data_IF_875350845122
#
_entry.id   IF_875350845122
#
_cell.length_a   1.000
_cell.length_b   1.000
_cell.length_c   1.000
_cell.angle_alpha   90.00
_cell.angle_beta   90.00
_cell.angle_gamma   90.00
#
_symmetry.space_group_name_H-M   'P 1'
#
loop_
_entity.id
_entity.type
_entity.pdbx_description
1 polymer ?
#
# COMPACT_ATOMS: atom_id res chain seq x y z
N UNK A 1 -27.02 -75.60 16.99
CA UNK A 1 -28.63 -74.65 16.38
C UNK A 1 -28.46 -73.14 16.66
N UNK A 2 -28.13 -72.58 15.71
CA UNK A 2 -28.50 -71.05 15.24
C UNK A 2 -27.40 -70.71 14.06
N UNK A 3 -27.69 -69.96 13.01
CA UNK A 3 -27.47 -69.84 12.45
C UNK A 3 -27.35 -68.17 11.95
N UNK A 4 -25.97 -67.78 11.85
CA UNK A 4 -26.15 -66.16 11.62
C UNK A 4 -26.20 -65.91 10.02
N UNK A 5 -27.39 -64.86 10.13
CA UNK A 5 -27.84 -64.61 8.18
C UNK A 5 -27.40 -63.92 8.50
N UNK A 6 -26.24 -63.70 6.71
CA UNK A 6 -26.04 -62.65 6.32
C UNK A 6 -26.29 -61.24 6.51
N UNK A 7 -25.78 -60.53 6.17
CA UNK A 7 -26.95 -58.96 5.99
C UNK A 7 -26.48 -58.36 4.41
N UNK A 8 -27.43 -58.49 3.79
CA UNK A 8 -27.29 -57.98 2.27
C UNK A 8 -26.39 -56.44 2.50
N UNK A 9 -26.09 -55.70 0.89
CA UNK A 9 -26.04 -54.99 0.57
C UNK A 9 -27.26 -54.58 -0.17
N UNK A 10 -27.31 -53.36 0.11
CA UNK A 10 -28.25 -51.97 -0.64
C UNK A 10 -28.00 -51.00 0.10
N UNK A 11 -27.56 -49.92 -0.67
CA UNK A 11 -27.84 -49.25 -1.89
C UNK A 11 -27.40 -47.97 -2.10
N UNK A 12 -25.96 -47.51 -3.18
CA UNK A 12 -25.75 -46.03 -3.12
C UNK A 12 -26.83 -46.02 -3.89
N UNK A 13 -27.63 -45.02 -3.77
CA UNK A 13 -28.85 -44.28 -5.10
C UNK A 13 -28.02 -44.04 -5.75
N UNK A 14 -28.98 -43.88 -7.03
CA UNK A 14 -28.47 -43.42 -8.43
C UNK A 14 -28.63 -42.22 -8.15
N UNK A 15 -29.47 -41.51 -7.20
CA UNK A 15 -29.36 -40.39 -7.11
C UNK A 15 -27.76 -39.62 -6.70
N UNK A 16 -27.17 -40.12 -5.87
CA UNK A 16 -25.78 -39.59 -5.25
C UNK A 16 -24.50 -39.93 -5.89
N UNK A 17 -24.98 -40.82 -7.47
CA UNK A 17 -23.83 -40.35 -8.50
C UNK A 17 -24.23 -39.46 -9.35
N UNK A 18 -25.55 -39.06 -9.82
CA UNK A 18 -25.82 -38.00 -10.54
C UNK A 18 -25.68 -36.81 -9.90
N UNK A 19 -25.68 -36.70 -8.96
CA UNK A 19 -24.87 -35.22 -8.19
C UNK A 19 -23.83 -35.19 -8.14
N UNK A 20 -23.17 -36.12 -7.87
CA UNK A 20 -21.71 -36.13 -7.82
C UNK A 20 -20.74 -35.70 -9.49
N UNK A 21 -21.46 -36.38 -10.18
CA UNK A 21 -21.14 -36.14 -11.63
C UNK A 21 -21.24 -34.70 -12.59
N UNK A 22 -22.43 -34.22 -12.07
CA UNK A 22 -23.18 -32.99 -12.03
C UNK A 22 -22.16 -31.79 -11.30
N UNK A 23 -21.54 -31.96 -10.27
CA UNK A 23 -20.55 -31.16 -9.39
C UNK A 23 -19.37 -31.01 -10.54
N UNK A 24 -19.48 -32.44 -10.54
CA UNK A 24 -17.61 -32.96 -11.20
C UNK A 24 -18.03 -31.77 -12.41
N UNK A 25 -18.52 -32.30 -13.54
CA UNK A 25 -18.51 -31.63 -14.85
C UNK A 25 -19.20 -29.98 -14.68
N UNK A 26 -19.85 -29.29 -13.54
CA UNK A 26 -20.51 -27.94 -13.46
C UNK A 26 -18.86 -27.43 -12.84
N UNK A 27 -17.98 -28.35 -11.79
CA UNK A 27 -17.07 -27.33 -11.38
C UNK A 27 -15.76 -27.61 -12.50
N UNK A 28 -15.30 -28.54 -12.99
CA UNK A 28 -13.62 -29.06 -13.87
C UNK A 28 -13.84 -28.41 -15.07
N UNK A 29 -15.24 -28.34 -15.56
CA UNK A 29 -15.12 -28.12 -17.23
C UNK A 29 -14.66 -26.33 -17.37
N UNK A 30 -15.35 -25.49 -15.95
CA UNK A 30 -14.59 -24.36 -16.13
C UNK A 30 -13.54 -23.92 -15.74
N UNK A 31 -12.98 -24.77 -15.12
CA UNK A 31 -11.56 -24.81 -14.17
C UNK A 31 -10.73 -25.44 -15.45
N UNK A 32 -10.96 -26.21 -16.55
CA UNK A 32 -10.26 -26.82 -17.82
C UNK A 32 -10.15 -25.80 -18.55
N UNK A 33 -11.14 -25.05 -19.11
CA UNK A 33 -11.38 -23.99 -19.89
C UNK A 33 -10.64 -22.58 -19.44
N UNK A 34 -10.45 -22.37 -18.26
CA UNK A 34 -9.62 -21.26 -17.49
C UNK A 34 -8.45 -22.04 -17.69
N UNK A 35 -8.10 -23.17 -17.50
CA UNK A 35 -6.48 -23.82 -17.42
C UNK A 35 -6.00 -23.12 -19.18
N UNK A 36 -6.33 -23.80 -20.12
CA UNK A 36 -6.60 -24.10 -21.54
C UNK A 36 -6.40 -22.36 -22.39
N UNK A 37 -7.05 -21.11 -21.67
CA UNK A 37 -7.12 -20.16 -21.93
C UNK A 37 -5.98 -18.96 -21.31
N UNK A 38 -5.23 -19.57 -20.29
CA UNK A 38 -4.03 -19.13 -19.48
C UNK A 38 -2.63 -18.75 -20.48
N UNK A 39 -2.54 -20.57 -21.18
CA UNK A 39 -1.05 -20.33 -21.83
C UNK A 39 -1.04 -19.06 -23.47
N UNK A 40 -2.43 -19.18 -23.29
CA UNK A 40 -2.79 -17.71 -24.91
C UNK A 40 -2.35 -16.64 -24.42
N UNK A 41 -2.54 -16.12 -23.22
CA UNK A 41 -2.28 -14.78 -22.75
C UNK A 41 -0.88 -14.69 -22.69
N UNK A 42 -0.13 -15.82 -22.12
CA UNK A 42 1.82 -15.63 -22.26
C UNK A 42 2.75 -15.52 -23.22
N UNK A 43 1.85 -15.89 -24.51
CA UNK A 43 2.81 -15.78 -25.76
C UNK A 43 2.45 -14.72 -26.53
N UNK A 44 2.03 -13.49 -25.91
CA UNK A 44 2.34 -11.92 -26.63
C UNK A 44 3.58 -12.11 -26.37
N UNK A 45 4.43 -12.28 -26.83
CA UNK A 45 5.89 -11.63 -27.56
C UNK A 45 5.64 -9.93 -28.04
N UNK A 46 5.61 -9.49 -27.21
CA UNK A 46 5.46 -7.60 -27.70
C UNK A 46 6.53 -7.20 -28.05
N UNK A 47 7.28 -6.87 -29.67
CA UNK A 47 8.20 -6.61 -29.97
C UNK A 47 8.40 -5.27 -29.64
N UNK A 48 9.74 -5.30 -28.67
CA UNK A 48 10.03 -3.41 -28.18
C UNK A 48 10.81 -2.66 -29.11
N UNK A 49 10.44 -3.31 -30.59
CA UNK A 49 12.03 -1.88 -31.47
C UNK A 49 10.83 -0.80 -31.56
N UNK A 50 9.33 -0.86 -31.59
CA UNK A 50 8.43 0.33 -32.56
C UNK A 50 7.56 1.32 -31.76
N UNK A 51 7.03 0.56 -30.32
CA UNK A 51 5.74 0.60 -29.63
C UNK A 51 6.28 2.37 -28.71
N UNK A 52 6.71 3.66 -28.98
CA UNK A 52 6.77 4.46 -28.08
C UNK A 52 5.44 4.18 -26.39
N UNK A 53 6.42 3.69 -25.10
CA UNK A 53 5.27 3.46 -24.45
C UNK A 53 4.23 4.48 -24.08
N UNK A 54 2.77 3.75 -24.05
CA UNK A 54 2.15 4.91 -23.70
C UNK A 54 2.20 5.71 -22.29
N UNK A 55 1.69 7.25 -22.31
CA UNK A 55 2.14 7.95 -21.58
C UNK A 55 3.48 7.83 -21.06
N UNK A 56 4.24 8.62 -22.27
CA UNK A 56 6.00 8.77 -22.00
C UNK A 56 6.13 10.05 -22.48
N UNK A 57 7.08 10.46 -21.76
CA UNK A 57 7.78 12.34 -22.43
C UNK A 57 7.99 11.93 -23.49
N UNK A 58 7.80 13.51 -24.85
CA UNK A 58 8.10 13.15 -26.08
C UNK A 58 9.30 12.89 -26.30
N UNK A 59 10.62 12.47 -25.64
CA UNK A 59 11.92 12.21 -26.14
C UNK A 59 11.47 10.66 -26.04
N UNK A 60 10.28 9.84 -25.39
CA UNK A 60 10.31 8.97 -24.96
C UNK A 60 10.94 8.38 -23.26
N UNK A 61 11.28 9.47 -22.61
CA UNK A 61 11.59 9.17 -21.15
C UNK A 61 10.13 8.51 -20.33
N UNK A 62 10.24 8.31 -19.20
CA UNK A 62 9.57 7.63 -18.38
C UNK A 62 9.66 8.36 -17.21
N UNK A 63 8.58 8.79 -16.47
CA UNK A 63 8.92 9.60 -14.66
C UNK A 63 7.68 8.45 -14.10
N UNK A 64 8.27 8.51 -12.85
CA UNK A 64 7.19 8.20 -11.23
C UNK A 64 6.83 9.23 -10.45
N UNK A 65 5.96 9.47 -10.67
CA UNK A 65 5.86 10.56 -9.50
C UNK A 65 5.41 9.52 -8.17
N UNK A 66 6.34 10.06 -7.10
CA UNK A 66 6.73 9.82 -6.12
C UNK A 66 5.96 10.58 -4.98
N UNK A 67 5.22 10.36 -4.46
CA UNK A 67 4.73 11.23 -3.11
C UNK A 67 4.78 10.37 -1.84
N UNK A 68 5.74 11.35 -1.11
CA UNK A 68 6.26 10.85 0.12
C UNK A 68 5.74 11.17 1.29
N UNK A 69 4.58 12.11 1.05
CA UNK A 69 3.75 12.58 2.05
C UNK A 69 3.28 11.35 3.13
N UNK A 70 2.96 11.23 4.37
CA UNK A 70 2.02 10.71 5.39
C UNK A 70 0.95 10.95 5.53
N UNK A 71 -0.17 10.21 5.44
CA UNK A 71 -1.46 10.54 5.65
C UNK A 71 -2.59 10.50 4.45
N UNK A 72 -3.85 10.13 4.74
CA UNK A 72 -4.99 10.02 3.29
C UNK A 72 -5.32 11.19 3.08
N UNK A 73 -5.95 12.00 3.46
CA UNK A 73 -7.01 13.32 2.20
C UNK A 73 -5.83 14.19 1.55
N UNK A 74 -4.61 14.40 1.94
CA UNK A 74 -3.41 14.86 1.31
C UNK A 74 -2.97 14.10 -0.06
N UNK A 75 -2.56 13.06 0.59
CA UNK A 75 -1.98 12.01 -0.98
C UNK A 75 -3.00 11.53 -1.38
N UNK A 76 -4.35 11.83 -1.16
CA UNK A 76 -5.75 11.39 -1.98
C UNK A 76 -6.22 12.23 -3.04
N UNK A 77 -5.95 13.58 -2.71
CA UNK A 77 -6.14 14.94 -3.43
C UNK A 77 -4.71 14.70 -4.40
N UNK A 78 -3.75 14.54 -4.08
CA UNK A 78 -2.73 14.36 -4.96
C UNK A 78 -2.47 13.12 -6.35
N UNK A 79 -3.40 12.02 -5.64
CA UNK A 79 -3.52 11.02 -6.44
C UNK A 79 -4.98 11.58 -7.11
N UNK A 80 -5.67 11.71 -6.89
CA UNK A 80 -7.06 12.27 -7.75
C UNK A 80 -6.32 13.19 -8.67
N UNK A 81 -5.29 14.56 -8.53
CA UNK A 81 -4.86 15.32 -9.19
C UNK A 81 -4.12 14.38 -10.40
N UNK A 82 -3.00 13.93 -10.31
CA UNK A 82 -2.31 13.36 -11.08
C UNK A 82 -3.21 12.32 -11.81
N UNK A 83 -3.97 11.31 -11.56
CA UNK A 83 -5.23 10.94 -12.35
C UNK A 83 -5.75 11.96 -13.01
N UNK A 84 -6.04 13.52 -12.59
CA UNK A 84 -6.43 14.33 -13.84
C UNK A 84 -5.76 14.67 -14.99
N UNK A 85 -4.47 14.64 -15.00
CA UNK A 85 -3.48 14.86 -15.69
C UNK A 85 -3.29 13.77 -16.70
N UNK A 86 -3.99 12.49 -16.60
CA UNK A 86 -4.02 11.43 -17.30
C UNK A 86 -3.16 10.14 -16.75
N UNK A 87 -2.38 10.45 -15.58
CA UNK A 87 -1.24 9.74 -15.25
C UNK A 87 -2.26 8.39 -14.61
N UNK A 88 -1.67 7.22 -14.36
CA UNK A 88 -1.98 5.78 -13.57
C UNK A 88 -1.85 6.06 -12.38
N UNK A 89 -2.53 6.62 -11.40
CA UNK A 89 -1.59 6.29 -10.09
C UNK A 89 -2.41 5.42 -9.06
N UNK A 90 -1.44 5.36 -7.47
CA UNK A 90 -1.94 4.27 -6.69
C UNK A 90 -2.48 5.15 -5.04
N UNK A 91 -3.16 4.66 -4.47
CA UNK A 91 -3.12 5.18 -3.32
C UNK A 91 -4.07 4.57 -2.42
N UNK A 92 -3.36 3.85 -1.27
CA UNK A 92 -4.21 3.01 -0.76
C UNK A 92 -4.63 1.59 -1.30
N UNK A 93 -6.07 1.44 -1.49
CA UNK A 93 -6.66 0.45 -2.17
C UNK A 93 -7.17 0.75 -3.25
N UNK A 94 -7.10 2.19 -3.71
CA UNK A 94 -7.48 3.04 -4.29
C UNK A 94 -6.85 3.36 -5.85
N UNK A 95 -7.13 3.12 -6.81
CA UNK A 95 -6.57 3.19 -8.06
C UNK A 95 -6.94 4.00 -9.02
N UNK A 96 -6.62 5.00 -10.25
CA UNK A 96 -7.30 5.25 -11.01
C UNK A 96 -6.44 4.81 -12.49
N UNK A 97 -7.41 3.88 -13.23
CA UNK A 97 -7.09 3.15 -14.47
C UNK A 97 -7.70 3.34 -15.74
N UNK A 98 -7.34 3.36 -16.55
CA UNK A 98 -8.04 3.66 -18.18
C UNK A 98 -9.56 3.49 -18.03
N UNK A 99 -10.38 4.39 -18.22
CA UNK A 99 -11.50 3.76 -18.38
C UNK A 99 -11.52 2.52 -19.70
N UNK A 100 -12.24 1.21 -19.10
CA UNK A 100 -12.23 -0.04 -20.56
C UNK A 100 -13.05 0.94 -21.51
N UNK A 101 -12.54 0.79 -22.79
CA UNK A 101 -13.25 1.18 -24.33
C UNK A 101 -14.02 0.94 -24.14
N UNK A 102 -15.12 2.04 -24.80
CA UNK A 102 -16.65 1.72 -24.79
C UNK A 102 -16.80 1.46 -26.59
N UNK A 103 -16.62 0.01 -26.82
CA UNK A 103 -16.94 -0.16 -27.72
C UNK A 103 -16.18 -0.05 -29.08
N UNK A 104 -15.10 1.15 -29.34
CA UNK A 104 -14.72 1.49 -30.50
C UNK A 104 -13.13 0.62 -30.34
N UNK A 105 -13.42 0.22 -31.74
CA UNK A 105 -12.11 -0.70 -32.12
C UNK A 105 -10.90 -0.55 -31.66
N UNK A 106 -10.63 -1.73 -30.70
CA UNK A 106 -9.64 -1.84 -29.80
C UNK A 106 -8.07 -1.67 -30.44
N UNK A 107 -7.22 -0.19 -30.57
CA UNK A 107 -6.27 -0.12 -31.02
C UNK A 107 -5.06 -0.80 -29.99
N UNK A 108 -4.15 -1.80 -30.79
CA UNK A 108 -3.54 -2.55 -30.25
C UNK A 108 -2.45 -2.02 -29.08
N UNK A 109 -2.50 -0.72 -29.32
CA UNK A 109 -1.50 0.26 -28.18
C UNK A 109 -2.06 0.51 -26.96
N UNK A 110 -3.46 0.47 -26.94
CA UNK A 110 -4.57 0.32 -25.94
C UNK A 110 -4.63 -0.96 -25.26
N UNK A 111 -4.54 -2.00 -25.93
CA UNK A 111 -4.34 -3.25 -25.39
C UNK A 111 -3.23 -3.83 -24.71
N UNK A 112 -2.21 -3.25 -25.54
CA UNK A 112 -0.56 -3.14 -24.79
C UNK A 112 -0.57 -2.36 -23.44
N UNK A 113 -1.25 -1.03 -23.52
CA UNK A 113 -0.95 -0.13 -21.80
C UNK A 113 -2.02 -0.34 -21.31
N UNK A 114 -3.16 -1.23 -21.22
CA UNK A 114 -3.88 -1.76 -20.47
C UNK A 114 -3.23 -3.01 -19.81
N UNK A 115 -2.68 -3.63 -20.81
CA UNK A 115 -2.17 -4.98 -20.07
C UNK A 115 -0.57 -4.53 -18.89
N UNK A 116 0.10 -3.71 -19.51
CA UNK A 116 0.91 -3.17 -18.38
C UNK A 116 0.17 -2.55 -17.04
N UNK A 117 -0.95 -1.91 -17.62
CA UNK A 117 -1.11 -1.50 -16.02
C UNK A 117 -1.85 -2.19 -15.00
N UNK A 118 -2.41 -3.46 -15.98
CA UNK A 118 -2.92 -4.52 -15.18
C UNK A 118 -1.85 -5.42 -14.47
N UNK A 119 -0.83 -5.29 -15.11
CA UNK A 119 0.55 -5.85 -14.31
C UNK A 119 1.00 -4.73 -13.15
N UNK A 120 1.04 -3.55 -13.50
CA UNK A 120 0.86 -2.62 -12.29
C UNK A 120 0.42 -2.77 -11.19
N UNK A 121 -1.02 -2.62 -11.49
CA UNK A 121 -2.40 -2.93 -10.16
C UNK A 121 -2.28 -4.17 -9.27
N UNK A 122 -1.74 -5.50 -10.16
CA UNK A 122 -1.30 -6.64 -9.59
C UNK A 122 -0.74 -6.60 -8.58
N UNK A 123 0.49 -5.60 -8.88
CA UNK A 123 1.83 -5.58 -8.11
C UNK A 123 1.75 -4.59 -6.65
N UNK A 124 0.43 -3.49 -7.01
CA UNK A 124 -0.15 -3.04 -5.93
C UNK A 124 -0.90 -3.27 -5.29
N UNK A 125 -1.56 -4.20 -5.65
CA UNK A 125 -2.79 -4.83 -4.68
C UNK A 125 -2.32 -6.25 -4.17
N UNK A 126 -0.57 -6.85 -4.46
CA UNK A 126 0.03 -7.52 -3.67
C UNK A 126 1.09 -6.93 -2.54
N UNK A 127 2.21 -5.65 -2.72
CA UNK A 127 1.88 -5.16 -1.71
C UNK A 127 0.90 -4.69 -0.62
N UNK A 128 -0.38 -4.17 -1.11
CA UNK A 128 -1.06 -3.81 -0.04
C UNK A 128 -2.21 -4.99 0.74
N UNK A 129 -1.93 -6.26 0.03
CA UNK A 129 -2.23 -7.22 0.66
C UNK A 129 -1.20 -7.26 2.45
N UNK A 130 -0.27 -7.26 1.63
CA UNK A 130 1.21 -7.39 2.70
C UNK A 130 1.21 -6.22 4.14
N UNK A 131 0.60 -5.18 3.24
CA UNK A 131 0.24 -4.02 4.14
C UNK A 131 -0.68 -4.51 4.87
N UNK A 132 -1.54 -4.97 4.73
CA UNK A 132 -2.96 -5.39 5.41
C UNK A 132 -2.07 -6.34 6.29
N UNK A 133 -1.33 -7.48 6.09
CA UNK A 133 -1.09 -8.35 6.84
C UNK A 133 -0.08 -7.89 8.65
N UNK A 134 0.99 -6.43 7.83
CA UNK A 134 1.50 -5.70 8.73
C UNK A 134 0.35 -5.48 9.73
N UNK A 135 -0.72 -4.56 9.42
CA UNK A 135 -1.34 -3.68 10.03
C UNK A 135 -2.32 -5.10 11.18
N UNK A 136 -2.73 -6.02 10.25
CA UNK A 136 -3.70 -6.94 11.45
C UNK A 136 -2.94 -7.71 11.80
N UNK A 137 -1.29 -7.87 12.42
CA UNK A 137 -0.28 -8.33 12.93
C UNK A 137 0.29 -7.17 14.03
N UNK A 138 0.36 -5.99 13.72
CA UNK A 138 1.25 -5.18 14.72
C UNK A 138 -0.12 -4.75 16.37
N UNK A 139 -1.09 -5.03 15.92
CA UNK A 139 -2.06 -5.33 17.33
C UNK A 139 -3.18 -5.73 16.81
N UNK A 140 -3.08 -7.19 17.52
CA UNK A 140 -4.21 -7.92 17.56
C UNK A 140 -5.18 -7.38 18.59
N UNK A 141 -6.62 -6.80 18.03
CA UNK A 141 -7.20 -6.29 19.06
C UNK A 141 -7.99 -7.18 19.76
N UNK A 142 -8.33 -8.37 19.24
CA UNK A 142 -9.40 -9.30 19.71
C UNK A 142 -9.14 -10.83 20.31
N UNK A 143 -8.83 -10.52 21.97
CA UNK A 143 -8.79 -11.41 22.77
C UNK A 143 -10.06 -11.54 22.84
N UNK A 144 -11.11 -11.83 21.88
CA UNK A 144 -12.12 -12.64 22.27
C UNK A 144 -12.11 -14.32 22.22
N UNK A 145 -12.17 -14.65 23.09
CA UNK A 145 -11.91 -16.29 23.24
C UNK A 145 -11.97 -17.19 22.10
N UNK A 146 -13.34 -16.72 21.49
CA UNK A 146 -13.07 -17.41 20.16
C UNK A 146 -12.40 -17.41 19.11
N UNK A 147 -11.83 -16.29 19.20
CA UNK A 147 -10.24 -16.17 18.53
C UNK A 147 -8.86 -16.96 18.67
N UNK A 148 -8.99 -17.02 20.50
CA UNK A 148 -7.85 -17.73 20.70
C UNK A 148 -8.25 -19.36 21.19
N UNK A 149 -9.52 -19.35 20.55
CA UNK A 149 -10.12 -20.60 20.52
C UNK A 149 -9.79 -21.38 19.03
N UNK A 150 -9.60 -20.34 17.79
CA UNK A 150 -9.49 -20.78 16.50
C UNK A 150 -8.22 -21.03 16.08
N UNK A 151 -7.25 -19.99 17.11
CA UNK A 151 -5.56 -19.87 16.68
C UNK A 151 -5.12 -19.54 15.66
N UNK A 152 -5.47 -19.57 14.52
CA UNK A 152 -4.83 -19.64 12.86
C UNK A 152 -4.40 -18.06 12.77
N UNK A 153 -4.99 -17.14 13.39
CA UNK A 153 -4.17 -16.08 13.35
C UNK A 153 -2.94 -15.49 14.11
N UNK A 154 -2.72 -15.69 15.12
CA UNK A 154 -1.70 -16.00 15.57
C UNK A 154 0.07 -16.09 15.56
N UNK A 155 -0.49 -17.69 14.99
CA UNK A 155 0.53 -18.27 14.45
C UNK A 155 1.19 -17.88 13.14
N UNK A 156 0.52 -16.88 12.37
CA UNK A 156 1.17 -16.36 10.94
C UNK A 156 1.44 -14.95 11.59
N UNK A 157 1.54 -14.16 12.41
CA UNK A 157 2.02 -13.00 13.05
C UNK A 157 3.35 -13.25 13.64
N UNK A 158 4.38 -14.18 12.88
CA UNK A 158 5.85 -14.28 13.80
C UNK A 158 6.51 -13.27 12.89
N UNK A 159 8.01 -12.84 13.28
CA UNK A 159 9.19 -12.34 12.58
C UNK A 159 9.16 -13.19 11.06
N UNK A 160 9.49 -14.44 11.32
CA UNK A 160 9.64 -14.97 9.64
C UNK A 160 8.50 -14.50 8.76
N UNK A 161 7.65 -14.56 9.03
CA UNK A 161 6.13 -13.99 8.02
C UNK A 161 6.58 -12.76 7.58
N UNK A 162 7.04 -11.90 8.79
CA UNK A 162 7.13 -10.07 8.64
C UNK A 162 8.32 -10.30 7.66
N UNK A 163 9.42 -11.18 7.58
CA UNK A 163 10.81 -11.25 6.66
C UNK A 163 10.44 -11.11 5.70
N UNK A 164 9.65 -12.55 5.60
CA UNK A 164 9.17 -12.82 4.54
C UNK A 164 8.40 -11.82 3.56
N UNK A 165 7.16 -11.61 3.97
CA UNK A 165 6.49 -10.41 3.05
C UNK A 165 6.72 -8.88 2.91
N UNK A 166 8.19 -8.95 3.64
CA UNK A 166 8.97 -7.78 3.52
C UNK A 166 10.29 -7.86 2.23
N UNK A 167 10.30 -9.06 2.29
CA UNK A 167 11.10 -9.56 0.82
C UNK A 167 10.14 -9.56 -0.29
N UNK A 168 9.30 -9.88 0.28
CA UNK A 168 8.30 -9.94 -1.29
C UNK A 168 7.74 -8.96 -1.80
N UNK A 169 7.75 -7.75 -0.61
CA UNK A 169 7.47 -6.55 -1.32
C UNK A 169 8.50 -5.43 -1.91
N UNK A 170 9.88 -5.47 -1.44
CA UNK A 170 10.71 -5.48 -2.46
C UNK A 170 10.93 -5.71 -3.76
N UNK A 171 10.88 -6.94 -3.93
CA UNK A 171 10.99 -7.25 -5.27
C UNK A 171 10.08 -6.92 -6.22
N UNK A 172 8.57 -6.97 -5.30
CA UNK A 172 7.18 -6.21 -5.81
C UNK A 172 7.60 -4.88 -6.39
N UNK A 173 8.03 -3.95 -5.83
CA UNK A 173 8.41 -2.96 -5.43
C UNK A 173 9.36 -2.31 -6.89
N UNK A 174 10.58 -3.19 -6.69
CA UNK A 174 11.54 -3.55 -7.89
C UNK A 174 10.77 -3.76 -8.89
N UNK A 175 9.91 -4.81 -9.09
CA UNK A 175 9.14 -4.96 -10.37
C UNK A 175 8.44 -3.80 -11.14
N UNK A 176 7.82 -3.66 -10.02
CA UNK A 176 6.46 -2.40 -10.48
C UNK A 176 7.81 -0.92 -11.26
N UNK A 177 8.92 -0.51 -9.88
CA UNK A 177 9.76 0.55 -10.86
C UNK A 177 10.05 0.53 -11.91
N UNK A 178 10.47 -1.07 -12.41
CA UNK A 178 10.93 -1.25 -13.25
C UNK A 178 10.23 -1.41 -14.94
N UNK A 179 9.26 -1.43 -14.50
CA UNK A 179 7.54 -1.33 -16.15
C UNK A 179 7.49 -0.36 -16.09
N UNK A 180 7.87 0.02 -17.70
CA UNK A 180 8.03 0.96 -18.67
C UNK A 180 6.18 2.00 -18.21
N UNK A 181 6.63 3.12 -19.05
CA UNK A 181 5.64 4.18 -19.05
C UNK A 181 5.34 5.20 -17.45
N UNK A 182 5.08 6.01 -18.02
CA UNK A 182 4.28 6.83 -16.33
C UNK A 182 3.28 6.23 -15.44
N UNK A 183 3.77 6.27 -14.26
CA UNK A 183 2.64 6.48 -12.88
C UNK A 183 3.16 6.83 -12.12
N UNK A 184 2.05 7.22 -10.56
CA UNK A 184 2.32 7.60 -9.78
C UNK A 184 1.85 6.73 -8.85
N UNK A 185 2.65 6.91 -7.08
CA UNK A 185 2.54 6.44 -6.23
C UNK A 185 2.23 7.28 -5.14
N UNK A 186 1.11 7.11 -4.60
CA UNK A 186 0.61 8.05 -3.12
C UNK A 186 0.19 7.06 -1.69
N UNK A 187 0.37 7.56 -0.45
CA UNK A 187 0.59 7.22 0.28
C UNK A 187 0.83 5.23 0.72
N UNK A 188 0.33 5.10 1.70
CA UNK A 188 0.43 3.61 2.70
C UNK A 188 0.48 3.04 0.88
N UNK A 189 1.46 1.57 0.51
CA UNK A 189 2.45 1.09 1.47
C UNK A 189 3.76 2.56 1.21
N UNK A 190 3.68 3.16 0.28
CA UNK A 190 4.80 3.76 -0.31
C UNK A 190 5.63 4.74 0.58
N UNK A 191 5.44 5.54 1.30
CA UNK A 191 5.98 6.14 2.35
C UNK A 191 7.11 5.42 3.19
N UNK A 192 6.67 3.91 3.67
CA UNK A 192 7.08 3.14 4.54
C UNK A 192 8.27 2.21 3.48
N UNK A 193 8.48 2.59 2.57
CA UNK A 193 9.89 1.99 1.42
C UNK A 193 10.31 3.40 1.15
N UNK A 194 10.35 4.48 1.03
CA UNK A 194 10.91 5.91 0.62
C UNK A 194 12.11 5.73 -0.03
N UNK A 195 13.03 5.33 0.90
CA UNK A 195 14.48 4.47 0.84
C UNK A 195 14.95 3.97 -0.11
N UNK A 196 14.32 2.96 0.01
CA UNK A 196 14.45 1.46 -1.04
C UNK A 196 13.55 2.12 -2.14
N UNK A 197 12.68 2.70 -2.48
CA UNK A 197 11.99 2.93 -3.78
C UNK A 197 13.30 4.08 -4.37
N UNK A 198 13.76 5.33 -3.86
CA UNK A 198 14.41 6.01 -4.12
C UNK A 198 15.98 5.23 -4.35
N UNK A 199 16.62 4.65 -4.18
CA UNK A 199 18.22 3.51 -4.04
C UNK A 199 17.42 3.14 -5.37
N UNK A 200 16.56 2.38 -5.13
CA UNK A 200 15.71 1.38 -6.31
C UNK A 200 16.12 2.03 -8.04
N UNK A 201 15.36 3.78 -7.77
CA UNK A 201 15.43 4.42 -9.24
C UNK A 201 16.80 5.22 -9.36
N UNK A 202 17.50 5.12 -8.54
CA UNK A 202 18.77 5.73 -8.61
C UNK A 202 19.65 4.74 -9.37
N UNK A 203 19.73 3.68 -9.00
CA UNK A 203 20.31 2.45 -9.72
C UNK A 203 19.64 2.02 -11.32
N UNK A 204 18.81 3.03 -11.64
CA UNK A 204 18.17 2.67 -13.15
C UNK A 204 17.73 3.88 -13.80
N UNK A 205 17.69 3.79 -15.22
CA UNK A 205 17.45 4.74 -16.21
C UNK A 205 16.39 5.93 -16.37
N UNK A 206 15.60 5.66 -15.25
CA UNK A 206 14.26 6.30 -14.76
C UNK A 206 14.23 7.37 -13.44
N UNK A 207 13.65 8.46 -14.09
CA UNK A 207 13.41 9.40 -13.22
C UNK A 207 12.45 9.42 -11.90
N UNK A 208 12.55 10.16 -10.71
CA UNK A 208 11.57 9.77 -9.96
C UNK A 208 11.15 11.46 -9.66
N UNK A 209 10.11 11.97 -9.85
CA UNK A 209 9.99 13.04 -9.42
C UNK A 209 9.03 12.71 -7.86
N UNK A 210 9.96 13.39 -6.89
CA UNK A 210 9.49 13.07 -6.02
C UNK A 210 8.68 14.79 -5.52
N UNK A 211 7.43 13.86 -4.56
CA UNK A 211 6.63 14.96 -4.21
C UNK A 211 6.36 14.82 -2.72
N UNK A 212 5.80 16.04 -2.01
CA UNK A 212 5.71 16.09 -0.55
C UNK A 212 4.31 16.79 -0.35
N UNK A 213 3.45 16.21 0.22
CA UNK A 213 2.05 16.41 1.11
C UNK A 213 2.86 17.27 2.06
N UNK A 214 2.47 18.35 2.32
CA UNK A 214 2.86 18.85 3.94
C UNK A 214 1.94 19.48 4.81
N UNK A 215 1.93 19.44 5.88
CA UNK A 215 0.65 19.30 7.00
C UNK A 215 1.52 19.83 7.96
N UNK A 216 0.96 20.71 9.20
CA UNK A 216 1.18 21.17 10.54
C UNK A 216 1.34 19.90 11.05
N UNK A 217 2.63 19.58 11.97
CA UNK A 217 2.64 18.21 12.64
C UNK A 217 1.79 18.01 13.44
N UNK A 218 1.02 18.77 14.08
CA UNK A 218 0.38 18.91 15.28
C UNK A 218 -1.15 18.40 14.85
N UNK A 219 -1.85 19.20 13.92
CA UNK A 219 -3.37 18.96 13.61
C UNK A 219 -3.12 17.74 12.28
N UNK A 220 -2.04 17.62 11.99
CA UNK A 220 -1.72 15.95 11.24
C UNK A 220 -1.86 14.78 12.43
N UNK A 221 -1.17 15.07 13.64
CA UNK A 221 -0.88 13.78 14.37
C UNK A 221 -1.86 13.69 15.20
N UNK A 222 -2.76 14.67 15.47
CA UNK A 222 -4.00 14.69 16.12
C UNK A 222 -5.04 13.65 15.00
N UNK A 223 -5.64 14.45 13.64
CA UNK A 223 -6.18 13.62 13.23
C UNK A 223 -5.68 12.51 12.77
N UNK A 224 -4.47 11.97 12.32
CA UNK A 224 -4.00 10.54 12.10
C UNK A 224 -4.40 9.38 13.39
N UNK A 225 -4.24 10.05 14.10
CA UNK A 225 -4.44 9.32 15.52
C UNK A 225 -5.84 8.79 15.86
N UNK A 226 -6.47 9.93 15.23
CA UNK A 226 -8.17 9.61 15.57
C UNK A 226 -9.08 9.13 14.56
N UNK A 227 -8.61 9.67 13.02
CA UNK A 227 -9.17 9.13 12.35
C UNK A 227 -8.27 8.24 11.17
N UNK A 228 -7.49 7.61 11.69
CA UNK A 228 -6.88 6.94 11.10
C UNK A 228 -6.25 5.73 11.87
N UNK A 229 -7.20 5.11 13.05
CA UNK A 229 -6.16 4.61 14.38
C UNK A 229 -5.43 3.09 13.74
N UNK A 230 -5.76 2.66 12.29
CA UNK A 230 -5.57 1.23 12.27
C UNK A 230 -4.41 1.34 11.61
N UNK A 231 -3.13 2.45 11.50
CA UNK A 231 -2.19 3.28 10.63
C UNK A 231 -0.93 2.26 11.69
N UNK A 232 -0.11 1.58 10.90
CA UNK A 232 1.39 0.72 11.85
C UNK A 232 2.40 2.23 11.84
N UNK A 233 2.78 1.57 12.74
CA UNK A 233 4.23 2.75 13.15
C UNK A 233 5.09 1.78 13.95
N UNK A 234 6.61 2.15 13.71
CA UNK A 234 7.23 1.59 14.88
C UNK A 234 7.28 1.74 16.35
N UNK A 235 7.09 0.25 16.88
CA UNK A 235 6.43 0.13 18.24
C UNK A 235 7.82 0.73 19.18
N UNK A 236 9.37 0.86 18.88
CA UNK A 236 10.26 1.58 19.39
C UNK A 236 10.31 2.82 19.66
N UNK A 237 9.79 3.82 18.83
CA UNK A 237 9.67 4.64 18.49
C UNK A 237 8.34 5.54 19.27
N UNK A 238 7.77 4.41 20.20
CA UNK A 238 7.15 5.14 21.33
C UNK A 238 7.28 4.45 22.61
N UNK A 239 8.71 3.84 22.70
CA UNK A 239 9.14 2.93 23.85
C UNK A 239 8.52 3.73 25.37
N UNK A 240 8.35 5.55 25.21
CA UNK A 240 7.99 6.12 26.15
C UNK A 240 6.04 5.96 26.89
N UNK A 241 5.70 5.86 25.86
CA UNK A 241 3.94 5.38 26.05
C UNK A 241 4.24 4.17 26.44
N UNK A 242 5.09 3.11 26.03
CA UNK A 242 5.00 1.66 26.56
C UNK A 242 4.83 1.41 27.16
N UNK A 243 6.16 1.74 28.17
CA UNK A 243 7.08 1.28 29.16
C UNK A 243 6.86 2.44 30.21
N UNK A 244 5.74 2.85 30.87
CA UNK A 244 5.45 4.12 31.65
C UNK A 244 6.78 4.23 33.15
N UNK A 245 7.35 3.29 33.03
CA UNK A 245 8.00 3.20 34.16
C UNK A 245 9.59 3.69 33.94
N UNK A 246 9.88 4.16 32.85
CA UNK A 246 11.19 4.57 32.40
C UNK A 246 11.50 6.45 32.97
N UNK A 247 11.83 6.37 33.85
CA UNK A 247 12.41 7.59 34.59
C UNK A 247 12.74 8.63 33.99
N UNK A 248 11.96 9.83 33.80
CA UNK A 248 12.53 10.98 32.64
C UNK A 248 14.23 11.25 32.98
N UNK A 249 15.22 10.67 33.72
CA UNK A 249 16.12 11.33 33.99
C UNK A 249 17.17 9.81 32.82
N UNK A 250 17.12 9.05 32.12
CA UNK A 250 17.45 8.30 31.02
C UNK A 250 17.62 9.32 29.92
N UNK A 251 19.08 9.80 30.26
CA UNK A 251 19.42 10.74 29.06
C UNK A 251 19.25 10.28 26.95
N UNK A 252 18.23 9.27 26.62
CA UNK A 252 17.63 8.94 25.60
C UNK A 252 17.47 9.68 24.79
N UNK A 253 17.45 10.71 24.87
CA UNK A 253 16.98 12.23 24.25
C UNK A 253 17.46 12.59 23.19
N UNK A 254 19.11 12.12 23.11
CA UNK A 254 20.27 12.35 22.09
C UNK A 254 20.53 11.84 21.02
N UNK A 255 19.96 10.65 20.93
CA UNK A 255 20.44 9.57 19.78
C UNK A 255 19.41 9.46 19.00
N UNK A 256 17.89 9.49 19.28
CA UNK A 256 16.59 8.67 18.93
C UNK A 256 16.24 9.76 17.59
N UNK A 257 16.55 8.71 16.43
CA UNK A 257 16.26 8.96 15.29
C UNK A 257 14.59 8.67 15.46
N UNK A 258 13.71 9.39 15.16
CA UNK A 258 12.29 9.65 15.10
C UNK A 258 11.80 9.69 14.44
N UNK A 259 12.28 10.10 12.62
CA UNK A 259 12.47 9.83 11.19
C UNK A 259 12.28 8.22 10.85
N UNK A 260 12.79 7.26 11.38
CA UNK A 260 12.38 5.75 11.23
C UNK A 260 11.20 5.11 11.48
N UNK A 261 10.35 6.01 12.41
CA UNK A 261 8.86 5.87 12.35
C UNK A 261 7.83 5.22 11.36
N UNK A 262 8.26 5.93 10.19
CA UNK A 262 7.69 5.39 8.86
C UNK A 262 8.67 4.68 8.32
N UNK A 263 9.24 4.34 8.70
CA UNK A 263 10.02 3.55 7.61
C UNK A 263 10.26 2.03 8.03
N UNK A 264 9.50 1.07 7.62
CA UNK A 264 9.01 0.05 7.79
C UNK A 264 10.33 -1.30 7.89
N UNK A 265 11.40 -0.86 6.60
CA UNK A 265 12.82 -1.61 6.19
C UNK A 265 13.60 -1.44 7.87
N UNK A 266 13.89 -0.22 8.10
CA UNK A 266 15.00 0.79 8.97
C UNK A 266 14.01 -0.09 10.34
N UNK A 267 12.68 -0.20 10.83
CA UNK A 267 12.00 -0.64 11.65
C UNK A 267 12.83 -2.11 12.11
N UNK A 268 12.09 -2.97 11.37
CA UNK A 268 12.38 -4.16 11.00
C UNK A 268 13.95 -4.75 11.53
N UNK A 269 15.10 -4.12 10.57
CA UNK A 269 16.50 -3.93 10.97
C UNK A 269 16.91 -3.71 12.13
N UNK A 270 16.11 -2.62 12.35
CA UNK A 270 16.47 -2.42 14.06
C UNK A 270 16.22 -3.13 15.11
N UNK A 271 15.02 -3.79 14.98
CA UNK A 271 14.10 -4.63 16.07
C UNK A 271 15.15 -6.57 16.15
N UNK A 272 15.63 -6.37 14.78
CA UNK A 272 16.19 -7.92 14.59
C UNK A 272 17.60 -7.90 15.63
N UNK A 273 18.64 -6.70 16.16
CA UNK A 273 19.61 -6.87 16.95
C UNK A 273 19.18 -6.15 18.14
N UNK A 274 18.03 -6.33 18.32
CA UNK A 274 17.51 -6.97 19.93
C UNK A 274 18.05 -7.86 20.79
N UNK A 275 18.24 -7.94 21.72
CA UNK A 275 18.42 -9.04 22.98
C UNK A 275 17.54 -9.27 23.96
N UNK A 276 16.47 -10.54 24.05
CA UNK A 276 16.44 -11.22 22.86
C UNK A 276 15.62 -10.38 21.53
N UNK A 277 16.37 -11.12 20.42
CA UNK A 277 15.38 -10.55 19.36
C UNK A 277 13.70 -11.04 18.90
N UNK A 278 13.20 -9.87 19.00
CA UNK A 278 11.94 -10.07 18.61
C UNK A 278 10.74 -11.41 18.36
N UNK A 279 9.70 -11.69 18.99
CA UNK A 279 9.32 -13.21 17.92
C UNK A 279 8.09 -12.60 17.13
N UNK A 280 7.23 -11.61 17.32
CA UNK A 280 5.91 -11.19 16.92
C UNK A 280 6.39 -10.33 16.27
N UNK A 281 5.60 -10.10 15.02
CA UNK A 281 5.19 -8.47 14.78
C UNK A 281 4.85 -7.34 15.72
N UNK A 282 4.27 -7.96 16.92
CA UNK A 282 3.55 -6.77 17.70
C UNK A 282 4.40 -6.37 18.28
N UNK A 283 6.10 -6.85 18.41
CA UNK A 283 7.38 -6.65 19.38
C UNK A 283 7.85 -5.72 18.63
N UNK A 284 7.61 -5.25 17.21
CA UNK A 284 8.58 -4.61 16.00
C UNK A 284 7.26 -3.05 15.46
N UNK A 285 6.29 -3.52 15.07
CA UNK A 285 5.57 -2.34 14.95
C UNK A 285 3.94 -2.58 15.92
N UNK A 286 3.02 -0.93 16.10
CA UNK A 286 2.49 -1.00 16.43
C UNK A 286 1.32 -0.19 15.68
N UNK A 287 -0.24 0.06 15.86
CA UNK A 287 -0.99 0.71 15.51
C UNK A 287 -1.18 1.73 16.36
N UNK A 288 -1.84 2.85 16.09
CA UNK A 288 -2.00 4.11 17.00
C UNK A 288 -3.06 3.62 17.54
N UNK A 289 -4.24 2.72 17.10
CA UNK A 289 -5.17 1.64 17.93
C UNK A 289 -4.84 1.03 19.57
N UNK A 290 -3.09 0.80 19.34
CA UNK A 290 -2.57 0.15 20.18
C UNK A 290 -1.80 0.95 20.93
N UNK A 291 -1.66 2.02 20.71
CA UNK A 291 -1.07 2.95 21.68
C UNK A 291 -1.91 3.42 22.25
N UNK A 292 -3.11 3.84 21.71
CA UNK A 292 -4.52 4.73 22.43
C UNK A 292 -4.89 3.82 23.64
N UNK A 293 -5.01 2.17 23.47
CA UNK A 293 -5.21 1.10 24.71
C UNK A 293 -4.31 0.55 25.55
N UNK A 294 -2.95 0.79 25.47
CA UNK A 294 -1.95 1.31 26.72
C UNK A 294 -1.83 2.65 27.22
N UNK A 295 -2.41 3.51 26.33
CA UNK A 295 -2.72 4.88 27.39
C UNK A 295 -4.30 4.64 28.15
N UNK A 296 -4.83 4.57 27.47
CA UNK A 296 -6.32 3.85 28.35
C UNK A 296 -5.87 3.31 29.54
N UNK A 297 -5.03 1.95 29.45
CA UNK A 297 -4.61 1.59 30.37
C UNK A 297 -4.48 2.19 31.61
N UNK A 298 -3.36 3.01 31.74
CA UNK A 298 -2.81 3.86 32.85
C UNK A 298 -3.80 4.28 33.40
N UNK A 299 -5.26 4.75 33.47
CA UNK A 299 -6.17 4.76 34.16
C UNK A 299 -5.63 6.55 34.77
N UNK A 300 -5.44 6.78 35.65
CA UNK A 300 -5.45 8.14 36.51
C UNK A 300 -4.05 9.23 35.18
N UNK A 301 -3.47 8.16 34.41
CA UNK A 301 -2.62 8.98 33.07
C UNK A 301 -2.55 8.71 32.19
N UNK A 302 -3.88 8.36 31.83
CA UNK A 302 -4.18 8.34 30.15
C UNK A 302 -4.40 9.13 29.75
N UNK A 303 -4.79 10.54 30.14
CA UNK A 303 -4.43 11.63 29.20
C UNK A 303 -3.74 12.53 29.48
N UNK A 304 -2.37 12.49 30.26
CA UNK A 304 -0.91 12.44 29.97
C UNK A 304 -0.34 11.89 29.10
N UNK A 305 -0.58 10.62 29.27
CA UNK A 305 -0.01 9.49 27.98
C UNK A 305 -0.50 9.95 26.42
N UNK A 306 -1.89 10.38 26.55
CA UNK A 306 -2.57 10.75 25.29
C UNK A 306 -2.05 11.80 24.75
N UNK A 307 -1.77 12.77 25.22
CA UNK A 307 -1.15 14.30 24.68
C UNK A 307 0.34 13.66 24.43
N UNK A 308 1.27 13.34 24.85
CA UNK A 308 2.45 12.47 24.67
C UNK A 308 2.82 11.97 23.49
N UNK A 309 1.58 10.86 23.04
CA UNK A 309 1.00 10.06 22.25
C UNK A 309 1.54 11.08 20.88
N UNK A 310 0.63 12.24 21.19
CA UNK A 310 0.28 13.12 20.33
C UNK A 310 1.73 13.90 20.05
N UNK A 311 2.20 14.33 21.02
CA UNK A 311 3.59 15.20 20.78
C UNK A 311 4.59 14.04 20.20
N UNK A 312 5.29 13.01 20.55
CA UNK A 312 5.96 11.97 20.02
C UNK A 312 5.94 11.58 18.52
N UNK A 313 4.84 11.66 18.27
CA UNK A 313 4.25 10.96 16.67
C UNK A 313 4.53 12.96 15.55
N UNK A 314 3.76 13.71 16.55
CA UNK A 314 3.84 15.56 15.55
C UNK A 314 5.58 15.37 15.79
N UNK A 315 6.14 15.24 16.74
CA UNK A 315 7.27 15.48 16.40
C UNK A 315 8.38 14.15 14.91
N UNK A 316 8.23 13.15 15.12
CA UNK A 316 8.59 12.15 13.99
C UNK A 316 7.93 12.17 12.66
N UNK A 317 6.80 13.46 12.97
CA UNK A 317 6.20 13.55 11.39
C UNK A 317 7.46 14.80 10.97
N UNK A 318 7.32 15.49 12.20
CA UNK A 318 8.25 16.66 11.46
C UNK A 318 9.72 16.55 10.72
N UNK A 319 10.09 15.31 11.64
CA UNK A 319 11.67 14.43 11.48
C UNK A 319 11.99 14.42 10.30
N UNK A 320 11.00 13.21 9.70
CA UNK A 320 10.55 12.94 8.58
C UNK A 320 10.25 13.62 7.44
N UNK A 321 9.17 14.78 7.46
CA UNK A 321 9.21 16.11 6.32
C UNK A 321 10.82 16.70 6.47
N UNK A 322 11.64 16.74 7.13
CA UNK A 322 12.58 17.28 7.19
C UNK A 322 13.64 16.88 6.73
N UNK A 323 13.67 15.59 6.81
CA UNK A 323 14.61 14.19 6.19
C UNK A 323 14.13 14.12 4.90
N UNK A 324 13.37 14.29 4.53
CA UNK A 324 12.85 14.10 3.37
C UNK A 324 13.60 15.35 2.42
N UNK A 325 13.25 16.43 2.79
CA UNK A 325 13.71 17.94 2.12
C UNK A 325 15.07 17.85 1.99
N UNK A 326 15.75 17.38 2.93
CA UNK A 326 17.14 17.59 3.09
C UNK A 326 17.72 16.33 2.44
N UNK A 327 17.36 15.09 2.13
CA UNK A 327 17.88 14.59 1.71
C UNK A 327 17.34 14.25 0.25
N UNK A 328 16.34 14.29 -0.17
CA UNK A 328 15.60 14.25 -1.93
C UNK A 328 15.67 15.18 -2.73
N UNK A 329 15.66 16.09 -1.64
CA UNK A 329 14.63 17.65 -2.73
C UNK A 329 13.79 17.54 -3.33
N UNK A 330 12.90 17.94 -2.77
CA UNK A 330 11.17 16.91 -3.47
C UNK A 330 11.04 18.63 -4.89
N UNK A 331 10.80 18.17 -5.96
CA UNK A 331 10.68 18.93 -7.60
C UNK A 331 9.14 19.51 -6.85
N UNK A 332 8.58 18.86 -6.09
CA UNK A 332 6.80 19.89 -5.98
C UNK A 332 6.42 19.64 -4.51
N UNK A 333 6.03 20.68 -4.01
CA UNK A 333 4.95 20.57 -2.39
C UNK A 333 3.54 21.03 -2.50
N UNK A 334 3.31 20.14 -2.07
CA UNK A 334 1.89 20.67 -1.51
C UNK A 334 1.67 20.98 -0.43
N UNK A 335 1.24 21.97 -0.34
CA UNK A 335 0.87 23.26 0.92
C UNK A 335 -0.45 22.72 1.41
N UNK A 336 -0.84 21.78 2.14
CA UNK A 336 -1.66 21.99 2.48
C UNK A 336 -2.58 22.10 3.95
N UNK A 337 -1.29 23.01 5.08
CA UNK A 337 -1.70 23.44 6.13
C UNK A 337 -2.67 24.56 6.51
N UNK A 338 -3.76 25.05 5.68
CA UNK A 338 -5.03 25.10 5.77
C UNK A 338 -5.63 25.84 4.54
N UNK A 339 -5.41 25.41 3.27
CA UNK A 339 -6.10 25.67 1.80
C UNK A 339 -7.03 24.66 1.56
N UNK A 340 -8.01 24.74 1.45
CA UNK A 340 -9.28 23.88 0.89
C UNK A 340 -8.67 24.43 -0.62
N UNK A 341 -7.67 23.38 -1.40
CA UNK A 341 -7.62 22.89 -2.46
C UNK A 341 -8.33 21.91 -3.03
N UNK A 342 -8.53 21.91 -4.52
CA UNK A 342 -9.51 21.17 -5.33
C UNK A 342 -8.53 20.23 -6.05
N UNK A 343 -8.86 19.17 -6.45
CA UNK A 343 -7.62 18.41 -7.20
C UNK A 343 -7.64 18.98 -8.56
N UNK A 344 -8.48 20.05 -8.87
CA UNK A 344 -8.49 20.54 -10.46
C UNK A 344 -6.65 21.93 -9.94
N UNK A 345 -7.26 22.21 -9.03
CA UNK A 345 -5.87 23.40 -8.58
C UNK A 345 -4.55 22.79 -8.56
N UNK A 346 -4.53 21.64 -7.37
CA UNK A 346 -3.54 20.69 -7.34
C UNK A 346 -2.86 20.20 -8.87
N UNK A 347 -3.82 19.29 -9.65
CA UNK A 347 -3.23 18.85 -10.85
C UNK A 347 -2.53 20.36 -12.07
N UNK A 348 -3.27 21.46 -11.98
CA UNK A 348 -2.69 22.63 -12.78
C UNK A 348 -1.56 22.81 -11.98
N UNK A 349 -1.20 23.30 -10.82
CA UNK A 349 -0.49 23.43 -10.32
C UNK A 349 0.94 22.33 -10.14
N UNK A 350 0.76 21.31 -10.17
CA UNK A 350 1.66 19.80 -10.40
C UNK A 350 2.27 20.05 -12.23
N UNK A 351 1.51 20.47 -12.59
CA UNK A 351 1.56 20.12 -14.14
C UNK A 351 2.24 21.39 -14.45
N UNK A 352 2.07 22.69 -13.92
CA UNK A 352 3.39 24.05 -13.98
C UNK A 352 4.73 24.47 -13.51
N UNK A 353 4.62 23.17 -12.51
CA UNK A 353 5.94 22.95 -11.38
C UNK A 353 6.97 21.85 -12.08
N UNK A 354 6.32 20.88 -12.53
CA UNK A 354 6.71 19.55 -13.47
C UNK A 354 6.60 19.74 -14.51
N UNK A 355 7.88 20.52 -15.71
CA UNK A 355 7.98 20.89 -16.64
C UNK A 355 7.96 19.78 -17.93
N UNK A 356 8.40 18.34 -17.11
CA UNK A 356 8.52 17.20 -18.08
C UNK A 356 6.93 16.82 -18.36
N UNK A 357 5.97 17.13 -17.52
CA UNK A 357 4.74 16.76 -17.90
C UNK A 357 4.15 17.58 -18.71
N UNK A 358 4.83 18.61 -19.00
CA UNK A 358 3.77 19.33 -20.77
C UNK A 358 3.92 18.44 -22.00
N UNK A 359 5.03 17.79 -21.80
CA UNK A 359 5.44 17.17 -23.00
C UNK A 359 4.57 15.38 -23.09
N UNK A 360 4.45 15.06 -22.05
CA UNK A 360 3.70 14.21 -21.98
C UNK A 360 2.59 13.53 -23.60
N UNK A 361 2.73 12.83 -23.95
CA UNK A 361 1.83 12.12 -24.66
C UNK A 361 0.89 10.93 -24.79
N UNK A 362 -0.24 11.34 -25.27
CA UNK A 362 -1.03 10.20 -25.65
C UNK A 362 -1.99 9.77 -23.72
N UNK A 363 -2.50 11.29 -23.58
CA UNK A 363 -2.79 11.17 -22.29
C UNK A 363 -4.11 10.51 -22.43
N UNK A 364 -5.03 9.76 -21.77
CA UNK A 364 -6.39 9.37 -21.52
C UNK A 364 -7.19 9.65 -20.17
N UNK A 365 -8.38 9.34 -20.62
CA UNK A 365 -9.43 9.72 -19.65
C UNK A 365 -9.33 8.33 -18.30
N UNK A 366 -9.20 8.74 -17.21
CA UNK A 366 -9.11 7.45 -15.94
C UNK A 366 -9.95 7.53 -15.36
N UNK A 367 -10.61 6.64 -14.90
CA UNK A 367 -11.53 5.83 -14.00
C UNK A 367 -10.91 5.89 -12.32
N UNK A 368 -11.66 6.46 -11.38
CA UNK A 368 -11.46 5.70 -10.12
C UNK A 368 -11.78 4.45 -10.16
N UNK A 369 -11.05 3.55 -9.32
CA UNK A 369 -11.65 2.22 -9.08
C UNK A 369 -11.66 1.66 -7.66
N UNK A 370 -11.70 1.24 -6.97
CA UNK A 370 -12.33 0.83 -5.40
C UNK A 370 -12.45 1.74 -4.68
N UNK A 371 -13.18 1.82 -4.06
CA UNK A 371 -14.34 2.86 -2.78
C UNK A 371 -15.98 2.59 -2.77
N UNK A 372 -16.45 3.47 -2.55
CA UNK A 372 -18.08 3.57 -2.18
C UNK A 372 -18.59 3.69 -3.85
N UNK A 373 -17.67 4.15 -4.91
CA UNK A 373 -18.41 4.72 -5.96
C UNK A 373 -17.73 4.36 -6.88
N UNK A 374 -17.04 2.83 -7.04
CA UNK A 374 -16.50 2.21 -7.97
C UNK A 374 -17.22 2.72 -9.31
N UNK A 375 -15.93 3.55 -10.42
CA UNK A 375 -16.30 3.79 -11.75
C UNK A 375 -16.41 5.27 -11.79
N UNK A 376 -15.67 6.23 -11.33
CA UNK A 376 -16.14 7.05 -11.78
C UNK A 376 -15.22 8.02 -12.93
N UNK A 377 -15.59 8.19 -14.01
CA UNK A 377 -14.55 9.05 -14.97
C UNK A 377 -14.30 10.33 -14.38
N UNK A 378 -12.79 10.67 -14.27
CA UNK A 378 -12.33 11.79 -14.02
C UNK A 378 -12.45 12.99 -14.72
N UNK A 379 -12.55 14.58 -14.20
CA UNK A 379 -12.92 15.14 -15.53
C UNK A 379 -10.94 15.70 -15.91
N UNK A 380 -11.06 16.20 -17.26
CA UNK A 380 -9.51 16.24 -17.71
C UNK A 380 -9.27 17.78 -17.38
N UNK A 381 -8.30 17.78 -16.95
CA UNK A 381 -7.64 19.10 -17.09
C UNK A 381 -7.59 20.08 -18.15
N UNK A 382 -8.38 21.24 -18.16
CA UNK A 382 -7.95 22.00 -19.69
C UNK A 382 -7.14 23.17 -19.15
N UNK A 383 -6.05 23.30 -19.97
CA UNK A 383 -5.08 23.85 -19.65
C UNK A 383 -5.03 25.09 -20.20
#
# INVERSE_FOLDING_TARGET
MQVMQGRTRSGISVAAGFFVLVIYLGVSTPLLYLRTLYPLIDNIRIHPNSAKPFLTLADGETTILLNAGQGTTGTSTAMEATCRLGIPSFHYIFSCVPSPPRLSRSNEYFRQYNFLLSQKKALHDKLMKNYFFYRNCAYSRNNSWWHWLFRTAIVQCTMQNLEAALAEDKENLKEMLQQPGNFALHDSPYPYFLDYILQQAQSGDRSISLMISEREPVVWSSRRISEHPEVIVCREQFHEIIHTDAKPNASVENDFYYAGAFDLITCVEHARKQDPPPQFVSDVLITYSGLQAICDSHNHHASECHSRLGEINARALQDYQDRVQQAYTPEYTINLWDKKVTTAEVAMDIYKQLPRLHHMVNRVELVLREGREDGKVLPLVHA
#
